data_IF_703133725140
#
_entry.id   IF_703133725140
#
_cell.length_a   1.000
_cell.length_b   1.000
_cell.length_c   1.000
_cell.angle_alpha   90.00
_cell.angle_beta   90.00
_cell.angle_gamma   90.00
#
_symmetry.space_group_name_H-M   'P 1'
#
loop_
_entity.id
_entity.type
_entity.pdbx_description
1 polymer ?
#
# COMPACT_ATOMS: atom_id res chain seq x y z
N UNK A 1 -15.51 -23.50 5.71
CA UNK A 1 -16.70 -22.87 5.96
C UNK A 1 -16.22 -21.85 6.59
N UNK A 2 -17.26 -20.48 6.64
CA UNK A 2 -17.03 -19.42 7.44
C UNK A 2 -17.18 -19.33 8.47
N UNK A 3 -16.61 -18.71 9.74
CA UNK A 3 -17.22 -18.61 10.94
C UNK A 3 -18.00 -17.62 11.44
N UNK A 4 -19.24 -18.38 11.18
CA UNK A 4 -20.35 -17.17 11.42
C UNK A 4 -19.87 -16.18 12.40
N UNK A 5 -20.13 -15.23 12.65
CA UNK A 5 -20.68 -14.12 13.40
C UNK A 5 -19.38 -13.36 13.67
N UNK A 6 -17.97 -13.97 12.76
CA UNK A 6 -16.91 -12.83 12.97
C UNK A 6 -16.24 -12.05 11.84
N UNK A 7 -17.26 -12.28 10.61
CA UNK A 7 -16.65 -11.30 9.76
C UNK A 7 -15.15 -11.61 9.24
N UNK A 8 -14.92 -13.10 9.15
CA UNK A 8 -13.27 -13.67 8.69
C UNK A 8 -13.33 -14.19 7.57
N UNK A 9 -12.61 -13.97 6.66
CA UNK A 9 -12.05 -14.72 5.60
C UNK A 9 -12.13 -16.25 5.91
N UNK A 10 -13.12 -17.06 4.88
CA UNK A 10 -12.51 -18.62 4.97
C UNK A 10 -11.18 -19.24 4.87
N UNK A 11 -10.80 -20.12 5.54
CA UNK A 11 -9.30 -20.53 5.72
C UNK A 11 -8.75 -20.47 4.38
N UNK A 12 -9.34 -21.06 3.50
CA UNK A 12 -8.31 -21.46 2.15
C UNK A 12 -8.60 -19.69 1.43
N UNK A 13 -9.60 -19.01 1.49
CA UNK A 13 -9.02 -17.68 1.14
C UNK A 13 -7.89 -16.77 2.05
N UNK A 14 -7.68 -17.01 3.04
CA UNK A 14 -6.63 -16.23 3.91
C UNK A 14 -5.09 -15.81 3.26
N UNK A 15 -4.88 -15.23 2.81
CA UNK A 15 -3.30 -14.73 2.64
C UNK A 15 -2.29 -15.12 3.64
N UNK A 16 -1.07 -15.58 2.74
CA UNK A 16 0.10 -15.42 3.56
C UNK A 16 0.73 -14.02 3.96
N UNK A 17 0.95 -13.62 5.61
CA UNK A 17 1.05 -12.35 5.51
C UNK A 17 2.99 -12.24 5.45
N UNK A 18 3.10 -10.96 4.86
CA UNK A 18 4.24 -10.88 3.99
C UNK A 18 4.52 -11.15 2.36
N UNK A 19 3.33 -11.26 2.11
CA UNK A 19 3.37 -11.90 0.57
C UNK A 19 2.53 -10.56 -0.61
N UNK A 20 2.37 -10.93 -1.42
CA UNK A 20 1.73 -9.62 -2.23
C UNK A 20 0.93 -10.62 -3.18
N UNK A 21 -0.41 -9.93 -3.27
CA UNK A 21 -1.13 -10.39 -4.31
C UNK A 21 -1.67 -9.57 -5.51
N UNK A 22 -1.38 -9.89 -6.94
CA UNK A 22 -1.54 -8.85 -8.02
C UNK A 22 -2.70 -9.58 -8.93
N UNK A 23 -3.60 -8.24 -8.38
CA UNK A 23 -5.22 -8.37 -9.44
C UNK A 23 -4.86 -7.70 -10.90
N UNK A 24 -4.87 -8.54 -12.13
CA UNK A 24 -4.86 -8.21 -13.23
C UNK A 24 -6.18 -7.15 -13.59
N UNK A 25 -5.56 -5.83 -14.41
CA UNK A 25 -6.85 -5.23 -14.65
C UNK A 25 -6.93 -6.07 -15.80
N UNK A 26 -8.40 -6.24 -16.39
CA UNK A 26 -9.25 -6.77 -17.53
C UNK A 26 -8.60 -6.23 -19.08
N UNK A 27 -8.64 -4.65 -18.84
CA UNK A 27 -8.82 -3.74 -20.22
C UNK A 27 -6.80 -3.27 -19.99
N UNK A 28 -6.95 -3.80 -21.37
CA UNK A 28 -5.38 -2.88 -21.99
C UNK A 28 -4.96 -1.60 -21.13
N UNK A 29 -3.56 -1.33 -20.64
CA UNK A 29 -3.56 0.02 -20.16
C UNK A 29 -4.20 0.69 -19.31
N UNK A 30 -4.74 -0.16 -18.28
CA UNK A 30 -5.11 0.60 -17.29
C UNK A 30 -4.63 -0.42 -16.20
N UNK A 31 -4.17 0.28 -14.87
CA UNK A 31 -3.11 0.29 -13.64
C UNK A 31 -3.66 -1.20 -12.92
N UNK A 32 -2.87 -2.03 -12.80
CA UNK A 32 -3.21 -3.30 -11.62
C UNK A 32 -3.72 -3.01 -10.59
N UNK A 33 -3.95 -3.87 -9.79
CA UNK A 33 -4.21 -3.84 -8.22
C UNK A 33 -3.22 -4.75 -7.51
N UNK A 34 -2.50 -3.95 -7.07
CA UNK A 34 -1.00 -4.99 -5.94
C UNK A 34 -1.91 -5.10 -4.39
N UNK A 35 -2.00 -6.05 -4.26
CA UNK A 35 -2.82 -6.07 -2.65
C UNK A 35 -0.99 -6.90 -1.63
N UNK A 36 -0.75 -5.83 -0.49
CA UNK A 36 -0.08 -6.08 -0.02
C UNK A 36 -0.55 -6.77 0.98
N UNK A 37 -0.32 -8.08 1.70
CA UNK A 37 -0.70 -8.87 2.41
C UNK A 37 -0.08 -8.60 3.96
N UNK A 38 0.14 -7.58 4.71
CA UNK A 38 0.25 -7.17 5.89
C UNK A 38 0.01 -6.61 7.47
N UNK A 39 -1.60 -7.77 6.90
CA UNK A 39 -2.26 -7.05 8.09
C UNK A 39 -3.19 -8.44 7.92
N UNK A 40 -3.40 -9.33 9.19
CA UNK A 40 -3.80 -10.66 9.28
C UNK A 40 -5.44 -10.78 10.20
N UNK A 41 -5.30 -9.81 11.29
CA UNK A 41 -6.33 -9.53 11.85
C UNK A 41 -6.89 -7.82 11.68
N UNK A 42 -8.41 -7.89 11.84
CA UNK A 42 -8.82 -6.64 11.44
C UNK A 42 -8.85 -5.29 12.14
N UNK A 43 -8.87 -4.21 12.17
CA UNK A 43 -8.71 -3.49 12.89
C UNK A 43 -7.24 -3.40 13.23
N UNK A 44 -6.77 -2.79 14.94
CA UNK A 44 -5.79 -2.78 15.76
C UNK A 44 -4.85 -4.37 15.43
N UNK A 45 -5.05 -4.94 15.10
CA UNK A 45 -4.34 -6.06 15.61
C UNK A 45 -4.64 -6.72 17.23
N UNK A 46 -4.31 -8.07 17.15
CA UNK A 46 -4.59 -8.42 18.35
C UNK A 46 -5.05 -8.90 19.26
N UNK A 47 -6.53 -8.41 18.58
CA UNK A 47 -7.81 -8.26 19.73
C UNK A 47 -8.14 -9.84 19.67
N UNK A 48 -8.08 -10.50 18.69
CA UNK A 48 -9.11 -12.16 17.75
C UNK A 48 -8.19 -12.93 18.37
N UNK A 49 -6.61 -12.40 18.08
CA UNK A 49 -5.39 -14.09 18.19
C UNK A 49 -5.80 -14.99 16.86
N UNK A 50 -5.93 -14.48 16.15
CA UNK A 50 -6.23 -15.78 15.01
C UNK A 50 -4.91 -16.52 14.66
N UNK A 51 -5.41 -17.92 14.68
CA UNK A 51 -4.03 -18.82 14.23
C UNK A 51 -4.10 -18.75 12.47
N UNK A 52 -2.70 -18.37 12.16
CA UNK A 52 -1.25 -19.57 13.01
C UNK A 52 -0.70 -18.26 13.20
N UNK A 53 -0.94 -16.92 13.01
CA UNK A 53 0.07 -15.65 12.73
C UNK A 53 -0.38 -14.54 13.79
N UNK A 54 0.66 -14.06 14.73
CA UNK A 54 0.64 -13.34 15.82
C UNK A 54 0.54 -11.72 15.32
N UNK A 55 -0.96 -11.53 15.17
CA UNK A 55 -0.90 -9.81 14.52
C UNK A 55 -0.95 -8.73 15.75
N UNK A 56 0.83 -8.81 15.70
CA UNK A 56 1.02 -6.60 16.40
C UNK A 56 1.79 -6.27 15.28
N UNK A 57 1.55 -4.76 15.97
CA UNK A 57 2.15 -3.63 15.17
C UNK A 57 3.50 -4.11 14.71
N UNK A 58 4.57 -4.73 15.26
CA UNK A 58 5.84 -5.19 14.56
C UNK A 58 6.17 -5.84 13.44
N UNK A 59 4.95 -7.32 13.48
CA UNK A 59 4.55 -7.98 12.54
C UNK A 59 3.87 -7.23 11.55
N UNK A 60 2.80 -6.33 11.50
CA UNK A 60 2.54 -5.36 10.62
C UNK A 60 3.02 -5.17 9.68
N UNK A 61 4.02 -4.20 10.73
CA UNK A 61 5.41 -3.39 9.76
C UNK A 61 6.93 -4.80 9.14
N UNK A 62 6.98 -5.64 9.75
CA UNK A 62 7.56 -6.87 9.26
C UNK A 62 7.15 -7.18 7.83
N UNK A 63 5.63 -7.65 7.71
CA UNK A 63 5.20 -8.15 6.38
C UNK A 63 5.06 -7.35 5.66
N UNK A 64 5.00 -5.68 5.95
CA UNK A 64 4.83 -4.58 5.10
C UNK A 64 6.16 -4.75 4.43
N UNK A 65 7.14 -4.44 5.15
CA UNK A 65 8.87 -4.29 4.68
C UNK A 65 8.98 -5.63 3.39
N UNK A 66 8.12 -6.88 3.88
CA UNK A 66 8.97 -8.01 3.09
C UNK A 66 7.36 -8.13 1.67
N UNK A 67 6.55 -7.66 2.08
CA UNK A 67 5.83 -7.19 0.88
C UNK A 67 6.28 -6.36 -0.14
N UNK A 68 6.93 -5.28 0.08
CA UNK A 68 8.07 -4.26 -0.91
C UNK A 68 8.95 -5.30 -0.83
N UNK A 69 9.90 -6.27 -0.55
CA UNK A 69 10.94 -6.75 -1.23
C UNK A 69 10.67 -7.53 -2.08
N UNK A 70 9.44 -8.15 -2.28
CA UNK A 70 8.44 -9.05 -3.30
C UNK A 70 8.14 -7.91 -3.96
N UNK A 71 7.58 -7.23 -3.96
CA UNK A 71 7.15 -5.75 -5.02
C UNK A 71 8.61 -5.53 -5.75
N UNK A 72 9.88 -5.44 -5.44
CA UNK A 72 10.56 -4.83 -5.70
C UNK A 72 11.24 -5.37 -7.11
N UNK A 73 10.99 -7.31 -6.90
CA UNK A 73 11.51 -8.09 -7.82
C UNK A 73 10.57 -7.93 -9.17
N UNK A 74 9.12 -7.56 -8.77
CA UNK A 74 8.51 -7.47 -9.98
C UNK A 74 8.80 -6.17 -11.36
N UNK A 75 8.39 -6.37 -12.31
CA UNK A 75 8.17 -5.80 -13.67
C UNK A 75 8.30 -4.34 -13.17
N UNK A 76 6.72 -4.09 -12.51
CA UNK A 76 6.08 -2.47 -12.30
C UNK A 76 7.02 -1.79 -12.47
N UNK A 77 7.27 -0.68 -12.76
CA UNK A 77 7.84 0.91 -13.15
C UNK A 77 7.49 1.51 -11.98
N UNK A 78 6.13 1.93 -11.87
CA UNK A 78 5.78 3.25 -11.45
C UNK A 78 4.60 2.39 -10.47
N UNK A 79 4.66 2.92 -9.36
CA UNK A 79 3.83 2.76 -8.11
C UNK A 79 2.79 3.55 -7.37
N UNK A 80 1.76 3.29 -7.34
CA UNK A 80 0.89 4.36 -6.81
C UNK A 80 0.58 4.18 -4.88
N UNK A 81 0.72 4.05 -3.77
CA UNK A 81 0.54 4.05 -2.56
C UNK A 81 -0.68 4.86 -2.05
N UNK A 82 -1.43 4.66 -1.58
CA UNK A 82 -2.65 5.66 -0.94
C UNK A 82 -2.20 6.39 0.35
N UNK A 83 -2.25 7.51 0.43
CA UNK A 83 -1.58 8.19 1.89
C UNK A 83 -1.89 7.42 3.04
N UNK A 84 -1.78 7.66 4.27
CA UNK A 84 -1.98 6.78 5.02
C UNK A 84 -2.07 4.83 5.19
N UNK A 85 -1.82 4.35 4.35
CA UNK A 85 -1.50 3.33 4.14
C UNK A 85 -1.34 2.55 5.87
N UNK A 86 -2.12 1.52 5.83
CA UNK A 86 -1.32 1.06 7.64
C UNK A 86 -2.04 1.72 8.31
N UNK A 87 -2.59 3.11 8.18
CA UNK A 87 -3.06 3.75 9.51
C UNK A 87 -4.49 3.33 9.70
N UNK A 88 -5.13 4.33 10.81
CA UNK A 88 -6.50 4.44 10.59
C UNK A 88 -7.58 3.01 11.60
N UNK A 89 -8.31 2.54 11.12
CA UNK A 89 -8.47 1.18 11.53
C UNK A 89 -7.54 0.46 11.84
N UNK A 90 -6.27 0.07 11.01
CA UNK A 90 -4.97 -0.70 11.22
C UNK A 90 -4.37 0.19 12.39
N UNK A 91 -4.31 1.19 12.86
CA UNK A 91 -3.82 1.48 14.16
C UNK A 91 -2.17 1.54 13.99
N UNK A 92 -1.98 1.88 12.23
CA UNK A 92 -0.34 2.12 12.07
C UNK A 92 0.27 3.36 12.16
N UNK A 93 1.36 4.01 11.93
CA UNK A 93 1.88 5.51 12.40
C UNK A 93 2.31 5.38 11.01
N UNK A 94 2.03 6.78 10.35
CA UNK A 94 2.33 7.29 8.73
C UNK A 94 3.67 7.00 8.84
N UNK A 95 4.14 7.72 9.72
CA UNK A 95 5.64 8.22 9.93
C UNK A 95 6.59 6.78 9.36
N UNK A 96 6.67 5.54 10.25
CA UNK A 96 6.82 4.57 9.83
C UNK A 96 7.01 3.81 8.27
N UNK A 97 5.54 4.00 8.26
CA UNK A 97 5.03 3.10 6.81
C UNK A 97 5.76 4.29 5.54
N UNK A 98 5.67 5.21 5.76
CA UNK A 98 6.62 6.96 4.98
C UNK A 98 8.01 6.03 4.83
N UNK A 99 8.87 6.01 6.32
CA UNK A 99 10.03 5.77 6.11
C UNK A 99 10.36 4.15 5.11
N UNK A 100 9.20 3.40 5.57
CA UNK A 100 9.21 1.99 4.89
C UNK A 100 9.75 1.70 3.31
N UNK A 101 8.49 2.86 2.58
CA UNK A 101 8.25 2.96 1.35
C UNK A 101 9.25 3.87 0.95
N UNK A 102 9.91 5.08 1.63
CA UNK A 102 10.86 5.86 1.16
C UNK A 102 12.46 5.03 0.79
N UNK A 103 12.87 4.19 1.76
CA UNK A 103 13.91 3.13 1.73
C UNK A 103 13.83 2.17 0.41
N UNK A 104 12.01 1.77 0.29
CA UNK A 104 11.99 0.44 -0.80
C UNK A 104 11.76 1.16 -2.20
N UNK A 105 11.84 2.58 -2.18
CA UNK A 105 11.80 3.56 -3.32
C UNK A 105 13.45 4.03 -3.92
N UNK A 106 14.04 4.18 -2.95
CA UNK A 106 15.62 4.29 -2.90
C UNK A 106 16.12 2.62 -3.14
N UNK A 107 15.63 1.61 -2.68
CA UNK A 107 17.08 0.64 -3.51
C UNK A 107 16.48 0.11 -4.53
N UNK A 108 14.77 0.28 -5.01
CA UNK A 108 14.62 -0.71 -5.87
C UNK A 108 14.55 0.63 -6.98
N UNK A 109 14.70 1.71 -7.26
CA UNK A 109 14.58 2.71 -8.25
C UNK A 109 13.64 2.84 -9.24
N UNK A 110 12.38 2.30 -8.20
CA UNK A 110 11.27 2.50 -8.87
C UNK A 110 10.19 3.76 -8.89
N UNK A 111 9.66 4.51 -9.74
CA UNK A 111 8.46 5.50 -9.33
C UNK A 111 7.10 5.25 -8.58
N UNK A 112 7.50 5.79 -7.81
CA UNK A 112 6.67 5.73 -6.38
C UNK A 112 6.04 7.25 -6.40
N UNK A 113 4.90 6.75 -6.01
CA UNK A 113 3.33 8.24 -5.78
C UNK A 113 2.93 7.90 -4.60
N UNK A 114 2.36 8.84 -3.81
CA UNK A 114 1.91 8.84 -2.66
C UNK A 114 0.62 9.64 -3.50
N UNK A 115 -0.95 8.53 -3.47
CA UNK A 115 -1.98 9.25 -3.67
C UNK A 115 -2.93 9.86 -2.23
N UNK A 116 -3.11 11.42 -2.16
CA UNK A 116 -3.89 11.94 -1.44
C UNK A 116 -5.15 12.40 -2.05
N UNK A 117 -6.32 11.38 -1.05
CA UNK A 117 -7.91 11.64 -1.35
C UNK A 117 -7.95 13.02 -0.75
N UNK A 118 -8.60 13.93 -1.51
CA UNK A 118 -8.89 15.09 -1.81
C UNK A 118 -10.50 15.52 -1.88
N UNK A 119 -11.07 15.78 -0.64
CA UNK A 119 -12.37 16.10 -1.28
C UNK A 119 -13.00 17.37 -2.08
N UNK A 120 -12.50 17.97 -2.42
CA UNK A 120 -12.41 19.00 -3.92
C UNK A 120 -11.67 18.38 -4.75
N UNK A 121 -10.82 18.24 -5.16
CA UNK A 121 -9.70 17.49 -6.30
C UNK A 121 -8.59 16.77 -5.65
N UNK A 122 -8.71 15.26 -6.05
CA UNK A 122 -7.17 14.34 -6.15
C UNK A 122 -6.03 15.27 -6.06
N UNK A 123 -5.53 15.79 -5.06
CA UNK A 123 -4.18 16.58 -4.91
C UNK A 123 -3.22 15.15 -4.99
N UNK A 124 -2.15 14.62 -5.97
CA UNK A 124 -1.00 13.87 -6.28
C UNK A 124 -0.36 14.31 -6.07
N UNK A 125 0.79 13.88 -4.61
CA UNK A 125 1.81 14.30 -4.42
C UNK A 125 3.03 13.01 -4.68
N UNK A 126 3.67 13.91 -5.55
CA UNK A 126 4.83 12.09 -5.91
C UNK A 126 5.80 12.68 -5.09
N UNK A 127 6.32 11.31 -4.39
CA UNK A 127 7.24 11.08 -3.51
C UNK A 127 8.21 10.68 -3.79
N UNK A 128 9.47 11.37 -3.41
CA UNK A 128 10.99 10.38 -4.31
C UNK A 128 10.71 10.99 -5.64
N UNK A 129 10.84 11.82 -6.67
CA UNK A 129 12.55 11.47 -7.67
C UNK A 129 14.03 11.99 -6.92
N UNK A 130 14.44 10.78 -6.63
CA UNK A 130 15.80 11.19 -5.79
C UNK A 130 16.72 10.88 -7.30
N UNK A 131 17.57 11.76 -8.05
CA UNK A 131 18.78 11.64 -8.63
C UNK A 131 19.54 10.97 -7.72
N UNK A 132 20.52 9.67 -8.59
CA UNK A 132 21.24 9.17 -7.80
C UNK A 132 22.59 9.77 -7.00
N UNK A 133 23.19 11.45 -7.31
CA UNK A 133 24.01 11.68 -6.60
C UNK A 133 23.15 12.56 -5.41
N UNK A 134 21.95 13.34 -5.06
CA UNK A 134 21.93 13.90 -4.10
C UNK A 134 21.54 13.53 -2.90
N UNK A 135 22.32 14.05 -1.84
CA UNK A 135 21.97 13.43 -0.13
C UNK A 135 21.07 13.71 0.08
N UNK A 136 20.44 13.49 1.00
CA UNK A 136 19.63 13.17 1.79
C UNK A 136 18.67 14.28 2.15
N UNK A 137 17.84 14.90 0.87
CA UNK A 137 16.84 15.84 1.41
C UNK A 137 15.99 15.61 0.53
N UNK A 138 14.70 15.03 0.90
CA UNK A 138 13.39 14.51 0.67
C UNK A 138 12.41 15.75 0.13
N UNK A 139 12.98 15.89 -1.39
CA UNK A 139 12.46 16.68 -2.15
C UNK A 139 10.69 16.61 -2.36
N UNK A 140 10.01 17.33 -1.90
CA UNK A 140 8.05 16.50 -2.60
C UNK A 140 7.98 17.76 -3.69
N UNK A 141 7.24 17.06 -4.61
CA UNK A 141 6.85 17.57 -5.69
C UNK A 141 5.35 17.20 -5.93
N UNK A 142 4.48 18.62 -5.28
CA UNK A 142 2.68 18.59 -5.56
C UNK A 142 2.68 18.41 -6.74
N UNK A 143 1.79 17.20 -7.27
CA UNK A 143 1.20 17.87 -8.99
C UNK A 143 0.05 17.45 -8.99
N UNK A 144 -1.15 17.87 -9.26
CA UNK A 144 -2.67 18.12 -9.29
C UNK A 144 -2.62 17.26 -10.64
N UNK A 145 -3.43 16.07 -10.43
CA UNK A 145 -4.07 15.40 -11.49
C UNK A 145 -5.10 15.33 -11.78
N UNK A 146 -5.57 16.44 -12.69
CA UNK A 146 -6.84 16.52 -13.24
C UNK A 146 -7.75 15.34 -13.68
N UNK A 147 -8.64 15.26 -12.55
CA UNK A 147 -10.05 13.95 -13.34
C UNK A 147 -10.15 14.28 -14.43
N UNK A 148 -10.52 12.74 -15.69
CA UNK A 148 -11.02 13.14 -16.74
C UNK A 148 -12.62 13.60 -16.23
N UNK A 149 -13.22 14.73 -16.66
CA UNK A 149 -14.24 15.19 -16.25
C UNK A 149 -15.60 13.88 -16.60
N UNK A 150 -16.13 14.13 -15.87
CA UNK A 150 -17.46 13.03 -15.43
C UNK A 150 -18.41 13.12 -16.93
N UNK A 151 -18.31 11.94 -18.12
CA UNK A 151 -19.29 12.38 -19.46
C UNK A 151 -20.36 11.61 -19.16
N UNK A 152 -21.19 12.19 -18.22
CA UNK A 152 -22.25 12.04 -17.76
C UNK A 152 -23.29 13.12 -17.26
N UNK A 153 -23.23 14.43 -17.66
CA UNK A 153 -24.81 15.03 -17.30
C UNK A 153 -24.92 16.13 -18.38
N UNK A 154 -25.87 15.41 -19.13
CA UNK A 154 -27.16 15.90 -19.92
C UNK A 154 -27.82 16.85 -19.07
#
# INVERSE_FOLDING_TARGET
>A
MPVRGRNLAVTNHRGKPGTIQILKSPEENTPDIICLLSQWDFGRGGIRKIPPYEDSTSNRELWFSQSLQQLKQTSYKRLAFPYKIGCGLAGGKWEVYLDLICKFTYSSGKDVIIIIPSVKTAQTVTLCRMAPHQKKTTYWKTQDVETPGDPGKI
#
